data_IF_957092217799
#
_entry.id   IF_957092217799
#
_cell.length_a   1.000
_cell.length_b   1.000
_cell.length_c   1.000
_cell.angle_alpha   90.00
_cell.angle_beta   90.00
_cell.angle_gamma   90.00
#
_symmetry.space_group_name_H-M   'P 1'
#
loop_
_entity.id
_entity.type
_entity.pdbx_description
1 polymer ?
#
# COMPACT_ATOMS: atom_id res chain seq x y z
N UNK A 1 -3.02 -23.39 6.28
CA UNK A 1 -4.53 -22.86 6.83
C UNK A 1 -4.71 -21.97 5.97
N UNK A 2 -5.83 -21.91 5.48
CA UNK A 2 -6.40 -20.98 4.52
C UNK A 2 -7.34 -20.32 5.30
N UNK A 3 -7.35 -18.70 5.02
CA UNK A 3 -8.70 -17.56 5.62
C UNK A 3 -8.88 -16.84 4.10
N UNK A 4 -10.14 -16.82 4.00
CA UNK A 4 -10.53 -15.90 2.96
C UNK A 4 -11.16 -14.80 3.52
N UNK A 5 -10.72 -13.76 3.07
CA UNK A 5 -11.24 -12.03 3.02
C UNK A 5 -11.33 -11.69 2.10
N UNK A 6 -12.33 -10.89 2.58
CA UNK A 6 -13.48 -10.05 1.12
C UNK A 6 -12.97 -8.52 2.19
N UNK A 7 -11.92 -8.04 0.92
CA UNK A 7 -11.63 -6.43 1.22
C UNK A 7 -12.69 -5.66 0.71
N UNK A 8 -13.17 -4.64 1.36
CA UNK A 8 -14.49 -3.92 1.53
C UNK A 8 -13.61 -2.13 0.86
N UNK A 9 -14.62 -1.84 0.22
CA UNK A 9 -14.38 -0.34 -0.46
C UNK A 9 -13.35 0.33 0.85
N UNK A 10 -12.15 1.44 0.30
CA UNK A 10 -11.08 1.63 1.33
C UNK A 10 -10.65 0.98 2.84
N UNK A 11 -11.02 -0.42 2.31
CA UNK A 11 -9.70 -1.73 2.73
C UNK A 11 -8.39 -1.39 2.07
N UNK A 12 -7.34 -2.22 2.61
CA UNK A 12 -6.35 -2.59 2.42
C UNK A 12 -5.70 -3.71 3.16
N UNK A 13 -5.35 -4.86 2.21
CA UNK A 13 -4.76 -5.90 2.90
C UNK A 13 -3.21 -5.16 3.08
N UNK A 14 -2.41 -5.55 4.54
CA UNK A 14 -1.22 -5.48 4.38
C UNK A 14 -0.68 -6.66 4.65
N UNK A 15 0.07 -7.07 4.26
CA UNK A 15 1.49 -8.57 4.32
C UNK A 15 2.85 -8.30 4.73
N UNK A 16 2.94 -9.19 5.52
CA UNK A 16 3.56 -8.92 6.94
C UNK A 16 4.66 -10.22 7.05
N UNK A 17 4.66 -10.58 6.31
CA UNK A 17 5.23 -12.01 6.44
C UNK A 17 5.26 -13.04 4.72
N UNK A 18 6.57 -13.08 4.82
CA UNK A 18 6.85 -14.38 3.48
C UNK A 18 6.22 -15.87 3.69
N UNK A 19 6.30 -16.10 2.67
CA UNK A 19 5.97 -18.07 2.44
C UNK A 19 4.21 -17.80 2.64
N UNK A 20 3.57 -17.00 2.45
CA UNK A 20 2.27 -16.66 2.30
C UNK A 20 2.15 -17.12 0.50
N UNK A 21 0.71 -17.46 0.56
CA UNK A 21 0.14 -17.43 -1.02
C UNK A 21 -1.15 -16.60 -0.76
N UNK A 22 -1.08 -15.65 -1.81
CA UNK A 22 -2.11 -14.83 -2.04
C UNK A 22 -2.63 -15.23 -3.13
N UNK A 23 -4.00 -15.34 -3.09
CA UNK A 23 -4.60 -15.46 -4.50
C UNK A 23 -6.14 -14.19 -3.92
N UNK A 24 -6.03 -13.57 -5.52
CA UNK A 24 -6.74 -12.33 -5.43
C UNK A 24 -8.13 -12.72 -6.44
N UNK A 25 -8.03 -13.61 -6.83
CA UNK A 25 -9.51 -14.12 -7.65
C UNK A 25 -10.02 -15.81 -7.09
N UNK A 26 -9.74 -15.92 -5.69
CA UNK A 26 -10.52 -17.36 -5.29
C UNK A 26 -11.50 -18.01 -5.59
N UNK A 27 -12.29 -17.10 -6.06
CA UNK A 27 -13.69 -17.52 -6.60
C UNK A 27 -13.53 -18.18 -8.15
N UNK A 28 -12.46 -17.88 -9.03
CA UNK A 28 -12.52 -18.53 -10.16
C UNK A 28 -12.70 -20.00 -10.12
N UNK A 29 -13.57 -20.35 -11.57
CA UNK A 29 -13.47 -21.91 -11.44
C UNK A 29 -12.78 -22.77 -12.29
N UNK A 30 -11.80 -22.25 -12.68
CA UNK A 30 -10.67 -22.90 -13.83
C UNK A 30 -9.62 -22.21 -12.60
N UNK A 31 -8.64 -23.32 -12.44
CA UNK A 31 -7.29 -23.28 -11.77
C UNK A 31 -6.17 -21.93 -12.92
N UNK A 32 -6.63 -21.64 -14.23
CA UNK A 32 -5.90 -21.25 -14.73
C UNK A 32 -6.01 -19.85 -14.42
N UNK A 33 -7.32 -19.30 -13.89
CA UNK A 33 -8.01 -17.83 -13.74
C UNK A 33 -8.11 -17.43 -12.21
N UNK A 34 -6.97 -18.30 -11.35
CA UNK A 34 -6.79 -17.65 -10.04
C UNK A 34 -5.44 -16.47 -10.23
N UNK A 35 -5.48 -15.66 -9.78
CA UNK A 35 -4.32 -14.61 -9.47
C UNK A 35 -3.57 -14.48 -8.24
N UNK A 36 -2.91 -16.11 -8.46
CA UNK A 36 -1.90 -16.70 -7.61
C UNK A 36 -0.57 -15.77 -7.20
N UNK A 37 -0.28 -15.75 -5.87
CA UNK A 37 1.09 -14.78 -5.68
C UNK A 37 1.37 -15.44 -4.44
N UNK A 38 2.91 -15.92 -4.63
CA UNK A 38 4.13 -16.56 -3.29
C UNK A 38 4.65 -15.20 -3.28
N UNK A 39 4.84 -14.66 -1.96
CA UNK A 39 5.49 -13.63 -0.84
C UNK A 39 6.45 -13.69 -0.52
N UNK A 40 7.35 -13.73 -1.07
CA UNK A 40 9.10 -13.92 -0.66
C UNK A 40 9.32 -12.70 0.20
N UNK A 41 10.57 -13.09 1.12
CA UNK A 41 10.92 -12.29 2.06
C UNK A 41 11.94 -10.60 1.59
N UNK A 42 12.13 -11.04 0.21
CA UNK A 42 13.12 -10.00 -0.73
C UNK A 42 11.41 -8.68 -0.96
N UNK A 43 10.56 -9.23 -1.09
CA UNK A 43 9.39 -8.39 -1.65
C UNK A 43 9.43 -7.55 -0.37
N UNK A 44 9.02 -8.08 0.60
CA UNK A 44 8.92 -7.48 1.49
C UNK A 44 9.98 -6.18 2.15
N UNK A 45 10.93 -6.86 2.31
CA UNK A 45 12.29 -6.08 2.47
C UNK A 45 12.28 -4.80 1.39
N UNK A 46 12.08 -4.70 0.28
CA UNK A 46 11.73 -4.19 -0.90
C UNK A 46 10.48 -2.80 -0.44
N UNK A 47 9.65 -3.30 0.52
CA UNK A 47 8.77 -2.44 1.08
C UNK A 47 7.45 -2.83 0.25
N UNK A 48 7.18 -3.80 -0.95
CA UNK A 48 6.22 -4.48 -1.59
C UNK A 48 4.62 -4.93 -0.58
N UNK A 49 4.72 -4.47 0.10
CA UNK A 49 3.43 -4.77 1.08
C UNK A 49 2.38 -4.83 1.11
N UNK A 50 1.41 -3.86 0.50
CA UNK A 50 -0.01 -3.34 0.42
C UNK A 50 -0.23 -3.98 -0.89
N UNK A 51 -1.71 -4.18 -0.94
CA UNK A 51 -2.58 -4.56 -1.97
C UNK A 51 -4.12 -3.49 -1.16
N UNK A 52 -4.76 -2.96 -2.47
CA UNK A 52 -6.01 -1.86 -1.95
C UNK A 52 -6.71 -2.23 -2.80
N UNK A 53 -8.01 -2.22 -2.42
CA UNK A 53 -9.35 -2.40 -3.23
C UNK A 53 -10.40 -1.37 -3.25
N UNK A 54 -10.43 -0.89 -4.92
CA UNK A 54 -11.75 0.16 -4.76
C UNK A 54 -12.69 -0.51 -5.40
N UNK A 55 -13.64 1.11 -5.28
CA UNK A 55 -14.94 0.03 -6.15
C UNK A 55 -14.69 0.14 -7.70
N UNK A 56 -13.24 -0.09 -8.78
CA UNK A 56 -13.05 -0.30 -9.72
C UNK A 56 -11.65 -0.64 -10.14
N UNK A 57 -11.06 -0.65 -9.24
CA UNK A 57 -9.56 -1.29 -9.32
C UNK A 57 -8.98 -1.83 -8.32
N UNK A 58 -7.89 -2.71 -8.13
CA UNK A 58 -6.79 -3.25 -7.32
C UNK A 58 -5.45 -2.20 -7.45
N UNK A 59 -5.16 -2.12 -6.45
CA UNK A 59 -4.12 -1.12 -6.39
C UNK A 59 -3.18 -2.01 -5.70
N UNK A 60 -1.82 -2.26 -5.94
CA UNK A 60 -0.55 -2.74 -5.51
C UNK A 60 0.36 -1.21 -4.60
N UNK A 61 0.38 -1.31 -3.46
CA UNK A 61 1.29 -0.27 -2.82
C UNK A 61 2.12 -0.94 -2.23
N UNK A 62 3.52 -0.29 -2.90
CA UNK A 62 5.13 0.20 -2.30
C UNK A 62 5.02 1.43 -0.72
N UNK A 63 5.69 0.52 0.13
CA UNK A 63 5.41 1.54 1.48
C UNK A 63 6.45 2.68 0.82
N UNK A 64 6.08 4.21 1.61
CA UNK A 64 6.83 5.25 1.19
C UNK A 64 6.86 5.47 2.73
N UNK A 65 8.70 5.65 2.81
CA UNK A 65 9.29 6.33 4.22
C UNK A 65 9.91 7.84 4.30
N UNK A 66 9.47 8.46 3.00
CA UNK A 66 9.98 9.70 3.17
C UNK A 66 8.84 10.58 3.02
N UNK A 67 8.10 10.32 3.80
CA UNK A 67 6.97 11.15 4.71
C UNK A 67 6.42 12.49 3.77
N UNK A 68 5.98 12.40 2.39
CA UNK A 68 5.78 13.29 1.66
C UNK A 68 4.87 13.40 2.35
N UNK A 69 4.19 15.28 2.35
CA UNK A 69 2.91 15.81 2.18
C UNK A 69 1.80 15.57 1.12
N UNK A 70 1.00 14.86 1.76
CA UNK A 70 -0.24 15.08 0.70
C UNK A 70 -1.01 16.22 0.68
N UNK A 71 -0.79 17.06 -0.20
CA UNK A 71 -0.87 18.70 -0.85
C UNK A 71 -2.48 19.27 -0.22
N UNK A 72 -3.25 18.51 -0.74
CA UNK A 72 -5.04 18.45 -0.88
C UNK A 72 -5.08 18.08 1.11
N UNK A 73 -5.01 16.85 1.46
CA UNK A 73 -4.99 16.83 3.00
C UNK A 73 -4.76 17.51 3.66
N UNK A 74 -3.38 17.82 3.78
CA UNK A 74 -1.87 18.67 4.36
C UNK A 74 -3.13 20.44 4.60
N UNK A 75 -3.47 21.00 3.11
CA UNK A 75 -3.88 22.31 3.25
C UNK A 75 -5.70 22.21 4.23
N UNK A 76 -6.63 20.87 3.94
CA UNK A 76 -7.68 20.71 4.60
C UNK A 76 -7.47 20.90 5.95
N UNK A 77 -6.38 20.10 6.54
CA UNK A 77 -6.15 20.16 8.19
C UNK A 77 -5.49 21.35 8.43
N UNK A 78 -4.61 22.00 7.33
CA UNK A 78 -4.36 23.26 7.86
C UNK A 78 -5.35 24.22 7.73
N UNK A 79 -5.79 24.45 7.28
CA UNK A 79 -7.16 25.38 6.95
C UNK A 79 -8.12 25.22 8.44
N UNK A 80 -8.51 24.08 8.56
CA UNK A 80 -9.32 23.50 10.28
C UNK A 80 -8.66 23.96 11.48
N UNK A 81 -6.93 23.68 11.46
CA UNK A 81 -6.19 24.02 12.65
C UNK A 81 -5.99 25.36 12.83
N UNK A 82 -5.84 26.06 11.44
CA UNK A 82 -4.74 27.79 11.82
C UNK A 82 -6.51 28.72 10.65
N UNK A 83 -7.70 28.58 10.97
CA UNK A 83 -8.73 29.32 10.39
C UNK A 83 -7.96 30.68 10.30
N UNK A 84 -7.26 31.40 11.05
CA UNK A 84 -6.77 33.05 11.05
C UNK A 84 -5.66 33.11 9.49
N UNK A 85 -4.66 32.14 9.41
CA UNK A 85 -3.91 31.60 8.49
C UNK A 85 -4.93 32.19 6.75
N UNK A 86 -4.89 32.82 5.96
CA UNK A 86 -5.24 33.02 4.71
C UNK A 86 -4.55 32.48 3.47
N UNK A 87 -4.33 31.19 2.54
CA UNK A 87 -3.61 31.26 1.78
C UNK A 87 -3.44 32.15 0.78
N UNK A 88 -2.23 31.95 0.48
CA UNK A 88 -1.50 32.93 -0.54
C UNK A 88 -0.74 34.38 0.68
N UNK A 89 -1.36 34.20 1.94
CA UNK A 89 -0.66 35.63 2.39
C UNK A 89 1.00 35.25 2.83
N UNK A 90 1.53 36.57 3.40
CA UNK A 90 2.83 36.18 3.62
C UNK A 90 3.16 35.15 4.80
N UNK A 91 2.64 35.39 5.60
CA UNK A 91 2.67 34.11 6.89
C UNK A 91 1.99 32.79 5.79
N UNK A 92 1.78 32.43 5.53
CA UNK A 92 1.51 31.22 4.89
C UNK A 92 2.42 30.46 4.14
N UNK A 93 2.83 29.47 5.25
CA UNK A 93 4.23 28.38 4.86
C UNK A 93 3.57 26.81 4.88
N UNK A 94 3.29 26.45 3.41
CA UNK A 94 2.55 25.19 3.66
C UNK A 94 3.55 24.00 4.70
N UNK A 95 4.84 23.72 4.21
CA UNK A 95 5.24 22.84 5.01
C UNK A 95 5.70 23.09 6.25
N UNK A 96 6.08 24.57 6.90
CA UNK A 96 6.11 24.94 8.37
C UNK A 96 4.57 24.82 8.88
N UNK A 97 3.44 24.73 8.55
CA UNK A 97 2.02 24.76 8.70
C UNK A 97 2.09 23.16 9.06
N UNK A 98 1.98 22.62 7.73
CA UNK A 98 2.51 21.33 8.49
C UNK A 98 2.70 20.24 9.26
N UNK A 99 3.62 20.72 9.65
CA UNK A 99 4.71 20.19 10.55
C UNK A 99 4.27 20.50 11.37
N UNK A 100 3.74 21.68 11.94
CA UNK A 100 2.96 22.32 13.11
C UNK A 100 1.79 22.04 13.31
N UNK A 101 0.93 21.34 12.66
CA UNK A 101 0.00 20.14 12.67
C UNK A 101 -0.19 18.96 13.33
N UNK A 102 -1.58 18.94 14.75
CA UNK A 102 -1.68 17.80 15.65
C UNK A 102 -1.31 16.24 15.12
N UNK A 103 -0.64 15.89 15.86
CA UNK A 103 0.51 14.08 15.40
C UNK A 103 -0.64 13.38 14.40
N UNK A 104 -2.01 13.22 14.80
CA UNK A 104 -2.68 12.45 13.93
C UNK A 104 -2.87 13.17 12.87
N UNK A 105 -3.30 14.28 12.61
CA UNK A 105 -3.88 15.18 11.24
C UNK A 105 -2.66 14.99 10.56
N UNK A 106 -1.70 15.58 10.63
CA UNK A 106 -0.06 15.13 9.89
C UNK A 106 -0.02 13.95 9.16
N UNK A 107 -0.34 12.57 10.25
CA UNK A 107 -0.19 10.98 9.77
C UNK A 107 -1.04 10.97 9.15
N UNK A 108 -2.50 11.51 8.77
CA UNK A 108 -3.63 11.20 7.92
C UNK A 108 -3.35 12.15 6.74
N UNK A 109 -2.06 12.68 6.78
CA UNK A 109 -1.88 14.31 5.58
C UNK A 109 -0.52 13.76 5.27
N UNK A 110 0.25 12.49 5.67
CA UNK A 110 1.83 11.98 5.40
C UNK A 110 1.49 11.20 4.43
N UNK A 111 1.89 11.00 3.30
CA UNK A 111 1.58 9.71 2.16
C UNK A 111 2.52 9.10 2.55
N UNK A 112 2.10 7.69 3.16
CA UNK A 112 2.99 6.21 3.13
C UNK A 112 3.22 5.13 2.47
N UNK A 113 2.73 5.21 1.49
CA UNK A 113 2.96 4.41 0.11
C UNK A 113 2.52 4.60 -0.92
N UNK A 114 3.04 4.28 -2.04
CA UNK A 114 3.13 4.68 -3.55
C UNK A 114 2.18 3.73 -4.81
N UNK A 115 1.25 3.94 -5.34
CA UNK A 115 0.73 2.80 -6.05
C UNK A 115 1.85 2.06 -7.30
N UNK A 116 1.50 1.43 -7.10
CA UNK A 116 2.64 0.42 -8.19
C UNK A 116 1.91 -0.50 -9.09
N UNK A 117 2.75 -1.15 -10.20
CA UNK A 117 1.96 -1.88 -10.83
C UNK A 117 2.07 -3.37 -10.53
N UNK A 118 1.39 -4.49 -10.76
CA UNK A 118 1.11 -5.37 -10.28
C UNK A 118 2.69 -6.34 -10.66
N UNK A 119 3.36 -6.44 -11.43
CA UNK A 119 4.71 -6.53 -11.61
C UNK A 119 5.61 -6.10 -10.93
N UNK A 120 5.63 -4.65 -10.51
CA UNK A 120 6.16 -3.90 -9.69
C UNK A 120 6.28 -4.53 -7.53
N UNK A 121 4.96 -5.13 -7.76
CA UNK A 121 4.91 -5.95 -5.99
C UNK A 121 5.29 -7.62 -6.21
N UNK A 122 4.99 -7.88 -7.57
CA UNK A 122 5.20 -9.62 -7.64
C UNK A 122 6.10 -9.43 -9.24
N UNK A 123 7.55 -9.79 -8.87
CA UNK A 123 8.78 -10.35 -9.67
C UNK A 123 9.20 -10.91 -8.38
N UNK A 124 9.50 -11.88 -9.68
CA UNK A 124 10.39 -13.20 -8.35
C UNK A 124 11.88 -13.40 -9.52
N UNK A 125 13.31 -13.29 -8.88
CA UNK A 125 14.38 -14.03 -9.70
C UNK A 125 13.84 -15.22 -10.21
N UNK A 126 15.35 -15.69 -10.65
CA UNK A 126 15.40 -17.36 -11.03
C UNK A 126 15.83 -17.85 -9.84
N UNK A 127 16.23 -17.16 -8.67
CA UNK A 127 16.33 -17.88 -7.90
C UNK A 127 15.48 -18.16 -6.67
N UNK A 128 14.22 -17.01 -6.38
CA UNK A 128 13.22 -17.22 -5.87
C UNK A 128 11.83 -18.04 -6.71
N UNK A 129 12.25 -18.24 -8.06
CA UNK A 129 11.42 -19.23 -8.72
C UNK A 129 11.85 -20.58 -8.76
N UNK A 130 12.89 -20.93 -8.59
CA UNK A 130 13.66 -21.73 -7.91
C UNK A 130 13.19 -22.93 -6.71
N UNK A 131 13.48 -21.67 -5.32
CA UNK A 131 13.00 -21.61 -4.17
C UNK A 131 11.29 -22.41 -4.21
N UNK A 132 10.51 -21.70 -5.05
CA UNK A 132 9.24 -21.40 -4.86
C UNK A 132 8.82 -22.94 -5.80
N UNK A 133 9.45 -23.50 -6.63
CA UNK A 133 9.56 -24.61 -7.29
C UNK A 133 9.68 -25.54 -6.42
N UNK A 134 10.77 -25.38 -5.98
CA UNK A 134 11.51 -26.22 -4.65
C UNK A 134 10.20 -26.65 -2.85
N UNK A 135 9.73 -25.46 -3.22
CA UNK A 135 8.36 -25.62 -2.09
C UNK A 135 7.28 -26.19 -2.56
N UNK A 136 6.97 -26.26 -4.27
CA UNK A 136 5.78 -26.62 -4.68
C UNK A 136 6.03 -27.94 -5.16
N UNK A 137 6.83 -28.80 -4.47
CA UNK A 137 7.17 -30.19 -5.07
C UNK A 137 6.34 -31.19 -3.54
N UNK A 138 5.40 -30.07 -3.05
CA UNK A 138 4.37 -31.25 -1.65
C UNK A 138 3.35 -31.09 -2.02
N UNK A 139 2.43 -31.11 -3.09
CA UNK A 139 1.21 -30.57 -3.36
C UNK A 139 0.84 -32.55 -3.78
#
# INVERSE_FOLDING_TARGET
KVEYKTIKHGQQLLIKQAGIIVDLNPDASDLYEHDTYYITQKQLDAGNTGIALTNWQTYYLKSDNNGQMNGPLALKYIKQEFPNIKPGSASFDLNKLFHALPGEKRKLATITSNPVKASGIFSYTSDELAEIKKHKVKL
#
